data_IF_542990360127
#
_entry.id   IF_542990360127
#
_cell.length_a   1.000
_cell.length_b   1.000
_cell.length_c   1.000
_cell.angle_alpha   90.00
_cell.angle_beta   90.00
_cell.angle_gamma   90.00
#
_symmetry.space_group_name_H-M   'P 1'
#
loop_
_entity.id
_entity.type
_entity.pdbx_description
1 polymer ?
#
# COMPACT_ATOMS: atom_id res chain seq x y z
N UNK A 1 12.42 -14.61 -7.17
CA UNK A 1 12.49 -13.77 -7.76
C UNK A 1 11.20 -12.77 -6.35
N UNK A 2 11.99 -11.96 -6.44
CA UNK A 2 11.37 -10.95 -4.66
C UNK A 2 10.81 -9.53 -5.54
N UNK A 3 10.42 -9.15 -4.67
CA UNK A 3 9.91 -7.72 -4.95
C UNK A 3 11.15 -6.91 -4.92
N UNK A 4 12.10 -6.93 -4.40
CA UNK A 4 13.57 -6.04 -4.46
C UNK A 4 14.06 -6.26 -5.80
N UNK A 5 14.43 -7.86 -6.12
CA UNK A 5 15.03 -8.22 -7.60
C UNK A 5 13.86 -7.42 -8.86
N UNK A 6 13.20 -7.21 -8.31
CA UNK A 6 12.07 -6.59 -9.46
C UNK A 6 12.00 -5.06 -9.50
N UNK A 7 12.87 -4.86 -8.35
CA UNK A 7 13.12 -3.18 -8.38
C UNK A 7 12.13 -2.23 -7.46
N UNK A 8 11.47 -2.91 -6.85
CA UNK A 8 10.70 -2.23 -5.59
C UNK A 8 11.52 -2.33 -4.30
N UNK A 9 10.89 -0.70 -3.28
CA UNK A 9 11.65 -0.86 -2.26
C UNK A 9 10.64 -1.67 -1.62
N UNK A 10 10.78 -2.09 -0.16
CA UNK A 10 10.32 -2.48 0.83
C UNK A 10 10.43 -1.84 1.96
N UNK A 11 9.19 -1.08 2.61
CA UNK A 11 9.07 -0.39 3.72
C UNK A 11 8.65 -0.95 5.05
N UNK A 12 9.19 -0.93 6.28
CA UNK A 12 8.30 -1.38 7.44
C UNK A 12 7.12 -0.19 7.76
N UNK A 13 6.31 -0.32 7.13
CA UNK A 13 4.67 0.48 7.25
C UNK A 13 3.64 0.02 7.26
N UNK A 14 2.63 0.23 8.19
CA UNK A 14 1.18 -0.82 8.18
C UNK A 14 0.51 -0.62 6.59
N UNK A 15 0.84 0.55 5.80
CA UNK A 15 0.78 0.95 4.39
C UNK A 15 1.76 1.54 4.07
N UNK A 16 1.21 1.41 2.86
CA UNK A 16 2.46 2.38 1.78
C UNK A 16 1.39 2.74 0.79
N UNK A 17 1.64 3.99 -0.06
CA UNK A 17 0.73 4.71 -1.21
C UNK A 17 1.52 4.92 -1.79
N UNK A 18 2.08 4.35 -2.88
CA UNK A 18 2.25 4.88 -4.14
C UNK A 18 1.75 5.25 -5.42
N UNK A 19 1.46 6.11 -5.32
CA UNK A 19 0.13 6.89 -6.59
C UNK A 19 -0.66 5.88 -6.32
N UNK A 20 -0.94 4.85 -7.64
CA UNK A 20 -2.17 4.36 -7.72
C UNK A 20 -1.80 2.52 -6.76
N UNK A 21 -0.39 2.52 -6.83
CA UNK A 21 -0.37 1.05 -5.75
C UNK A 21 -0.49 1.11 -4.25
N UNK A 22 -1.54 0.34 -3.52
CA UNK A 22 -1.45 0.36 -2.09
C UNK A 22 -1.20 -0.65 -1.62
N UNK A 23 -0.12 -1.18 -0.65
CA UNK A 23 0.27 -2.12 -0.33
C UNK A 23 0.11 -2.33 1.41
N UNK A 24 0.37 -3.55 2.06
CA UNK A 24 0.34 -3.26 3.42
C UNK A 24 0.97 -4.89 3.80
N UNK A 25 1.63 -4.95 5.04
CA UNK A 25 2.28 -6.07 5.20
C UNK A 25 1.29 -7.54 5.56
N UNK A 26 0.28 -7.43 6.50
CA UNK A 26 -0.23 -8.70 6.75
C UNK A 26 -1.78 -8.08 7.25
N UNK A 27 -2.55 -9.12 7.53
CA UNK A 27 -3.89 -8.99 8.05
C UNK A 27 -4.41 -8.24 8.73
N UNK A 28 -3.17 -7.78 10.09
CA UNK A 28 -3.63 -7.13 11.01
C UNK A 28 -3.41 -5.57 10.73
N UNK A 29 -2.86 -4.97 9.65
CA UNK A 29 -2.93 -3.74 9.21
C UNK A 29 -4.25 -3.35 8.37
N UNK A 30 -5.62 -4.96 7.62
CA UNK A 30 -6.75 -3.89 7.18
C UNK A 30 -7.28 -2.69 7.18
N UNK A 31 -7.27 -2.55 8.63
CA UNK A 31 -7.85 -1.30 8.56
C UNK A 31 -7.48 -0.18 7.87
N UNK A 32 -6.09 -0.26 8.47
CA UNK A 32 -4.93 1.24 7.39
C UNK A 32 -5.09 1.38 5.62
N UNK A 33 -4.86 -0.29 5.57
CA UNK A 33 -5.29 -0.35 3.60
C UNK A 33 -6.59 -0.02 3.81
N UNK A 34 -7.46 -0.81 3.96
CA UNK A 34 -9.16 -0.13 3.57
C UNK A 34 -9.57 0.96 3.45
N UNK A 35 -9.09 2.08 4.52
CA UNK A 35 -8.90 3.48 4.83
C UNK A 35 -8.44 4.10 3.43
N UNK A 36 -6.65 3.41 3.39
CA UNK A 36 -6.37 4.15 2.15
C UNK A 36 -6.75 4.12 0.98
N UNK A 37 -7.34 2.85 0.12
CA UNK A 37 -8.37 2.89 -0.36
C UNK A 37 -9.55 4.03 -0.77
N UNK A 38 -9.92 4.24 -0.06
CA UNK A 38 -11.46 4.44 0.15
C UNK A 38 -10.94 6.01 0.02
N UNK A 39 -9.92 6.60 0.42
CA UNK A 39 -9.36 8.18 0.56
C UNK A 39 -8.81 8.39 -0.84
N UNK A 40 -8.03 7.11 -1.16
CA UNK A 40 -7.10 7.35 -2.63
C UNK A 40 -8.07 7.36 -3.86
N UNK A 41 -9.71 6.66 -3.56
CA UNK A 41 -10.20 6.96 -4.76
C UNK A 41 -11.40 8.42 -4.68
N UNK A 42 -11.55 8.80 -3.40
CA UNK A 42 -12.30 10.32 -3.17
C UNK A 42 -11.33 11.16 -3.21
N UNK A 43 -9.70 10.78 -3.45
CA UNK A 43 -9.04 11.96 -4.34
C UNK A 43 -9.20 12.23 -5.85
N UNK A 44 -9.53 11.25 -6.55
CA UNK A 44 -9.43 10.57 -7.73
C UNK A 44 -10.59 12.11 -8.34
N UNK A 45 -11.27 13.12 -7.95
CA UNK A 45 -12.39 13.77 -8.12
C UNK A 45 -12.00 15.18 -9.01
#
# INVERSE_FOLDING_TARGET
MTLEQAGAVYIDSTVVVDRNLITSRNPQDLNNFSTSIVESLKKQK
#
